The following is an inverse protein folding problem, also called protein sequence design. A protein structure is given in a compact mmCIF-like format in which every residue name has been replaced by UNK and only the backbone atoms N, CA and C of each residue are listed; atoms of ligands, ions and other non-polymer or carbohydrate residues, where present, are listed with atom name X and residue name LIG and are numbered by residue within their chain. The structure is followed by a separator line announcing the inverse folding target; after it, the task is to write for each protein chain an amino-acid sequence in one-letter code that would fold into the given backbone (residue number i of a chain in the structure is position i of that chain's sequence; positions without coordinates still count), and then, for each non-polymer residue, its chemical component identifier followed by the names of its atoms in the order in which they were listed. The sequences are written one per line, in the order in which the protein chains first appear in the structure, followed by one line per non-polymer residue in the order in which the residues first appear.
data_IF_043732298462
#
_entry.id   IF_043732298462
#
_cell.length_a   1.000
_cell.length_b   1.000
_cell.length_c   1.000
_cell.angle_alpha   90.00
_cell.angle_beta   90.00
_cell.angle_gamma   90.00
#
_symmetry.space_group_name_H-M   'P 1'
#
loop_
_entity.id
_entity.type
_entity.pdbx_description
1 polymer ?
#
# COMPACT_ATOMS: atom_id res chain seq x y z
N UNK A 1 -14.03 -16.63 11.43
CA UNK A 1 -13.56 -15.31 12.25
C UNK A 1 -14.36 -14.15 11.19
N UNK A 2 -15.00 -13.12 12.29
CA UNK A 2 -15.54 -11.98 11.96
C UNK A 2 -14.99 -10.86 11.49
N UNK A 3 -14.79 -10.54 10.02
CA UNK A 3 -14.37 -8.97 9.64
C UNK A 3 -15.31 -7.85 9.65
N UNK A 4 -14.33 -6.76 10.41
CA UNK A 4 -15.21 -5.37 10.78
C UNK A 4 -15.74 -5.19 9.25
N UNK A 5 -16.69 -4.36 9.48
CA UNK A 5 -17.49 -3.49 8.38
C UNK A 5 -16.43 -2.93 7.48
N UNK A 6 -15.39 -2.14 7.64
CA UNK A 6 -14.50 -1.58 7.01
C UNK A 6 -13.62 -2.50 6.25
N UNK A 7 -13.74 -3.58 6.80
CA UNK A 7 -13.03 -4.97 5.89
C UNK A 7 -13.63 -5.41 4.86
N UNK A 8 -14.93 -5.29 5.11
CA UNK A 8 -15.90 -6.20 4.36
C UNK A 8 -15.95 -5.24 3.18
N UNK A 9 -16.08 -3.85 3.77
CA UNK A 9 -16.31 -2.50 2.58
C UNK A 9 -15.11 -2.71 1.25
N UNK A 10 -13.89 -2.84 2.13
CA UNK A 10 -12.90 -2.47 1.29
C UNK A 10 -12.62 -3.51 0.48
N UNK A 11 -13.24 -4.88 1.06
CA UNK A 11 -12.87 -6.24 -0.24
C UNK A 11 -13.80 -6.25 -1.14
N UNK A 12 -15.37 -6.09 -0.86
CA UNK A 12 -16.33 -5.77 -1.82
C UNK A 12 -16.38 -4.56 -3.05
N UNK A 13 -15.53 -3.43 -2.29
CA UNK A 13 -14.95 -2.21 -3.15
C UNK A 13 -13.93 -1.68 -3.14
N UNK A 14 -12.87 -2.28 -3.06
CA UNK A 14 -11.39 -2.19 -3.09
C UNK A 14 -11.14 -1.19 -4.35
N UNK A 15 -10.66 -0.13 -3.67
CA UNK A 15 -10.19 1.63 -3.95
C UNK A 15 -8.85 0.82 -4.90
N UNK A 16 -8.18 1.93 -5.92
CA UNK A 16 -7.51 2.06 -6.68
C UNK A 16 -6.56 0.56 -7.10
N UNK A 17 -7.51 -0.15 -7.79
CA UNK A 17 -6.79 -1.66 -8.18
C UNK A 17 -6.65 -1.08 -9.32
N UNK A 18 -5.38 -1.85 -9.88
CA UNK A 18 -4.88 -1.76 -11.42
C UNK A 18 -3.43 -1.36 -11.17
N UNK A 19 -2.71 -0.90 -11.97
CA UNK A 19 -1.38 -0.63 -12.42
C UNK A 19 -0.76 0.51 -13.43
N UNK A 20 0.10 0.97 -12.83
CA UNK A 20 1.04 2.47 -13.39
C UNK A 20 1.71 1.92 -14.24
N UNK A 21 2.45 2.86 -14.99
CA UNK A 21 3.60 2.80 -16.20
C UNK A 21 4.58 2.53 -15.46
N UNK A 22 5.44 1.20 -14.94
CA UNK A 22 6.73 1.21 -13.93
C UNK A 22 8.05 1.61 -14.28
N UNK A 23 8.32 2.01 -16.17
CA UNK A 23 8.57 2.17 -17.02
C UNK A 23 9.09 4.21 -15.99
N UNK A 24 8.38 4.57 -16.03
CA UNK A 24 7.96 6.35 -15.76
C UNK A 24 8.98 6.78 -14.57
N UNK A 25 9.91 7.51 -14.35
CA UNK A 25 10.50 8.13 -13.18
C UNK A 25 10.12 8.77 -12.45
N UNK A 26 8.50 8.99 -12.93
CA UNK A 26 7.47 9.27 -11.63
C UNK A 26 6.61 8.27 -10.92
N UNK A 27 7.29 6.81 -11.32
CA UNK A 27 6.82 6.19 -10.40
C UNK A 27 7.19 5.45 -9.67
N UNK A 28 6.94 4.95 -8.26
CA UNK A 28 7.64 3.89 -7.58
C UNK A 28 6.77 2.50 -7.61
N UNK A 29 7.14 1.88 -7.33
CA UNK A 29 7.02 0.34 -7.28
C UNK A 29 7.03 -0.45 -6.45
N UNK A 30 6.55 -1.03 -5.46
CA UNK A 30 7.11 -2.25 -4.94
C UNK A 30 6.46 -3.51 -4.87
N UNK A 31 7.02 -4.88 -4.58
CA UNK A 31 6.57 -6.10 -4.63
C UNK A 31 6.91 -6.88 -3.61
N UNK A 32 5.58 -6.60 -2.30
CA UNK A 32 5.84 -7.44 -1.31
C UNK A 32 5.14 -8.30 -1.13
N UNK A 33 5.76 -9.63 0.07
CA UNK A 33 4.86 -11.07 0.12
C UNK A 33 5.66 -11.88 1.33
N UNK A 34 4.65 -13.07 1.33
CA UNK A 34 5.26 -13.99 1.98
C UNK A 34 4.47 -14.93 1.34
N UNK A 35 5.53 -16.00 0.56
CA UNK A 35 4.53 -17.08 -0.08
C UNK A 35 4.61 -18.11 0.66
N UNK A 36 5.12 -17.96 1.85
CA UNK A 36 4.08 -19.04 2.78
C UNK A 36 3.04 -18.79 3.28
N UNK A 37 2.74 -17.54 3.37
CA UNK A 37 1.44 -17.28 3.47
C UNK A 37 0.34 -16.94 2.47
N UNK A 38 0.66 -16.89 1.20
CA UNK A 38 0.09 -17.00 0.32
C UNK A 38 -0.51 -15.34 -0.16
N UNK A 39 -0.01 -14.66 0.13
CA UNK A 39 0.00 -13.16 0.52
C UNK A 39 0.89 -12.40 -0.12
N UNK A 40 0.58 -11.88 -1.49
CA UNK A 40 1.46 -11.23 -2.00
C UNK A 40 0.84 -9.46 -2.28
N UNK A 41 1.46 -9.06 -2.32
CA UNK A 41 1.12 -7.15 -2.45
C UNK A 41 2.36 -6.14 -3.30
N UNK A 42 1.36 -5.76 -4.68
CA UNK A 42 2.28 -5.09 -5.06
C UNK A 42 1.51 -3.53 -5.32
N UNK A 43 2.60 -2.64 -4.90
CA UNK A 43 2.02 -1.14 -4.56
C UNK A 43 2.47 -0.21 -5.67
N UNK A 44 1.64 0.49 -6.74
CA UNK A 44 2.76 1.46 -7.15
C UNK A 44 2.38 3.08 -6.70
N UNK A 45 2.86 3.79 -6.84
CA UNK A 45 2.94 5.32 -7.09
C UNK A 45 3.03 6.12 -7.88
N UNK A 46 2.70 7.13 -8.23
CA UNK A 46 2.91 8.33 -8.93
C UNK A 46 2.75 9.59 -8.34
N UNK A 47 4.17 10.21 -8.70
CA UNK A 47 4.44 11.40 -7.75
C UNK A 47 4.69 12.21 -8.82
N UNK A 48 4.46 14.06 -7.91
CA UNK A 48 4.69 14.87 -8.87
C UNK A 48 6.18 15.81 -8.53
N UNK A 49 6.10 17.10 -8.93
CA UNK A 49 8.14 17.72 -9.01
C UNK A 49 7.88 17.65 -7.97
N UNK A 50 6.63 18.32 -6.93
CA UNK A 50 6.84 18.53 -5.14
C UNK A 50 6.55 17.51 -4.19
N UNK A 51 7.16 16.15 -4.94
CA UNK A 51 7.10 15.17 -4.03
C UNK A 51 5.79 15.04 -3.46
N UNK A 52 4.78 15.00 -4.24
CA UNK A 52 3.33 14.40 -3.82
C UNK A 52 2.75 13.50 -4.17
N UNK A 53 2.31 12.54 -3.98
CA UNK A 53 1.80 11.31 -4.54
C UNK A 53 0.40 11.73 -4.89
N UNK A 54 0.33 11.76 -6.39
CA UNK A 54 -0.41 12.32 -6.97
C UNK A 54 -2.14 11.10 -7.31
N UNK A 55 -1.22 9.76 -7.63
CA UNK A 55 -1.65 8.76 -7.46
C UNK A 55 -1.42 7.24 -7.16
N UNK A 56 -2.05 6.37 -7.18
CA UNK A 56 -1.84 4.93 -6.13
C UNK A 56 -2.31 3.68 -6.46
N UNK A 57 -1.95 2.70 -6.68
CA UNK A 57 -2.28 1.49 -7.44
C UNK A 57 -1.78 0.48 -7.15
N UNK A 58 -2.88 -0.48 -7.10
CA UNK A 58 -2.37 -1.75 -6.43
C UNK A 58 -3.04 -3.09 -6.87
N UNK A 59 -1.85 -4.14 -6.77
CA UNK A 59 -2.46 -5.19 -7.05
C UNK A 59 -2.22 -6.65 -5.90
N UNK A 60 -3.21 -7.32 -5.12
CA UNK A 60 -3.20 -8.41 -4.06
C UNK A 60 -3.59 -9.60 -4.45
N UNK A 61 -2.54 -10.57 -4.21
CA UNK A 61 -3.15 -12.22 -3.92
C UNK A 61 -2.74 -12.52 -2.87
N UNK A 62 -4.11 -12.95 -2.24
CA UNK A 62 -4.00 -12.71 -0.78
C UNK A 62 -5.41 -13.21 -0.44
N UNK A 63 -5.93 -12.94 0.80
CA UNK A 63 -6.58 -13.31 1.79
C UNK A 63 -7.64 -11.92 1.62
N UNK A 64 -8.96 -11.64 2.64
CA UNK A 64 -9.61 -10.38 2.29
C UNK A 64 -8.56 -9.34 2.76
N UNK A 65 -8.07 -9.65 4.38
CA UNK A 65 -7.69 -8.45 4.79
C UNK A 65 -6.44 -7.58 4.37
N UNK A 66 -5.84 -8.93 2.94
CA UNK A 66 -4.57 -7.89 2.28
C UNK A 66 -5.22 -7.20 1.11
N UNK A 67 -6.45 -7.21 0.80
CA UNK A 67 -7.13 -6.98 -0.32
C UNK A 67 -7.17 -5.45 0.65
N UNK A 68 -8.13 -5.42 2.07
CA UNK A 68 -8.66 -4.40 2.43
C UNK A 68 -7.37 -3.60 2.53
N UNK A 69 -6.75 -4.23 3.34
CA UNK A 69 -5.53 -3.56 3.83
C UNK A 69 -4.73 -2.24 2.81
N UNK A 70 -4.32 -3.17 1.93
CA UNK A 70 -3.98 -2.11 0.52
C UNK A 70 -5.19 -1.30 0.10
N UNK A 71 -6.15 -1.61 -0.12
CA UNK A 71 -7.06 -0.16 -0.65
C UNK A 71 -7.35 0.65 0.50
N UNK A 72 -6.89 0.53 1.77
CA UNK A 72 -7.05 1.55 2.67
C UNK A 72 -5.80 2.34 2.59
N UNK A 73 -5.09 1.63 2.03
CA UNK A 73 -3.28 1.87 2.28
C UNK A 73 -3.41 3.27 1.36
N UNK A 74 -4.05 2.75 -0.02
CA UNK A 74 -3.89 3.85 -1.24
C UNK A 74 -4.67 4.71 -0.83
N UNK A 75 -6.26 4.93 -0.14
CA UNK A 75 -6.53 5.70 -0.16
C UNK A 75 -5.90 7.00 0.65
N UNK A 76 -5.13 6.49 1.65
CA UNK A 76 -4.45 7.23 2.72
C UNK A 76 -3.32 8.03 1.95
N UNK A 77 -2.43 7.39 1.36
CA UNK A 77 -1.14 7.92 0.97
C UNK A 77 -1.21 9.27 -0.34
N UNK A 78 -2.79 8.96 -1.36
CA UNK A 78 -2.96 9.99 -2.25
C UNK A 78 -3.40 11.06 -1.77
N UNK A 79 -2.85 12.39 -2.04
CA UNK A 79 -2.60 13.40 -2.14
C UNK A 79 -1.31 13.66 -0.82
N UNK A 80 -0.69 13.28 -0.42
CA UNK A 80 0.38 12.95 0.52
C UNK A 80 1.71 13.27 0.17
N UNK A 81 2.36 13.90 0.85
CA UNK A 81 3.85 14.33 0.31
C UNK A 81 4.36 12.59 0.72
N UNK A 82 5.75 12.19 -0.02
CA UNK A 82 6.26 11.19 0.55
C UNK A 82 6.72 10.99 1.78
N UNK A 83 7.20 11.92 2.17
CA UNK A 83 7.43 11.69 3.66
C UNK A 83 6.28 11.61 4.66
N UNK A 84 5.07 12.24 4.15
CA UNK A 84 4.09 11.48 5.34
C UNK A 84 3.22 10.53 4.95
N UNK A 85 3.44 9.98 3.91
CA UNK A 85 3.16 8.27 3.74
C UNK A 85 3.96 7.64 4.28
N UNK A 86 5.88 8.26 4.28
CA UNK A 86 6.56 7.08 4.37
C UNK A 86 6.20 7.19 6.19
N UNK A 87 5.43 8.14 6.93
CA UNK A 87 5.45 7.97 8.68
C UNK A 87 3.84 7.04 8.72
N UNK A 88 3.76 6.52 7.78
CA UNK A 88 2.37 5.58 8.24
C UNK A 88 2.53 4.72 8.53
N UNK A 89 1.87 3.97 9.93
CA UNK A 89 2.50 2.88 10.70
C UNK A 89 1.63 1.52 9.93
N UNK A 90 1.59 0.64 10.41
CA UNK A 90 0.84 -0.67 10.34
C UNK A 90 0.07 -0.62 11.45
N UNK A 91 0.34 0.31 12.72
CA UNK A 91 -0.56 -0.40 13.86
C UNK A 91 -2.05 0.71 13.11
N UNK A 92 -1.72 1.96 12.59
CA UNK A 92 -2.92 2.81 11.87
C UNK A 92 -3.67 2.22 10.90
N UNK A 93 -2.95 1.40 10.15
CA UNK A 93 -3.87 0.24 9.73
C UNK A 93 -5.28 -0.94 10.39
N UNK A 94 -4.08 -1.56 11.37
CA UNK A 94 -4.86 -2.26 12.31
C UNK A 94 -6.05 -1.79 13.15
N UNK A 95 -5.57 -0.68 13.97
CA UNK A 95 -6.77 0.14 14.48
C UNK A 95 -7.75 0.90 13.33
N UNK A 96 -7.79 1.17 12.12
CA UNK A 96 -8.73 1.42 11.08
C UNK A 96 -9.44 0.43 10.93
N UNK A 97 -9.05 -0.98 10.33
CA UNK A 97 -10.13 -1.86 9.90
C UNK A 97 -10.19 -3.12 11.18
N UNK A 98 -9.63 -2.53 12.19
CA UNK A 98 -10.00 -3.50 13.40
C UNK A 98 -9.63 -4.72 13.20
N UNK A 99 -7.94 -5.29 12.55
CA UNK A 99 -8.13 -6.11 12.07
C UNK A 99 -7.72 -7.53 13.40
N UNK A 100 -8.31 -8.66 13.24
CA UNK A 100 -7.71 -9.56 14.13
C UNK A 100 -6.45 -9.65 14.43
N UNK A 101 -5.97 -11.21 15.37
CA UNK A 101 -4.23 -10.79 15.48
C UNK A 101 -3.90 -11.47 14.49
N UNK A 102 -4.23 -12.97 13.94
CA UNK A 102 -3.94 -13.23 13.26
C UNK A 102 -3.88 -12.44 11.71
N UNK A 103 -4.64 -11.71 11.81
CA UNK A 103 -4.08 -11.08 10.26
C UNK A 103 -3.43 -10.05 10.36
N UNK A 104 -2.50 -9.34 11.09
CA UNK A 104 -2.06 -8.59 11.73
C UNK A 104 -0.97 -7.88 10.40
N UNK A 105 -0.06 -9.64 10.08
CA UNK A 105 0.66 -9.35 8.58
C UNK A 105 0.06 -8.89 7.56
N UNK A 106 -1.50 -8.55 7.57
CA UNK A 106 -1.46 -7.94 6.15
C UNK A 106 -1.16 -6.49 6.45
N UNK A 107 -1.14 -5.67 7.78
CA UNK A 107 -1.12 -4.66 7.34
C UNK A 107 0.79 -4.50 7.53
N UNK A 108 1.34 -4.89 8.44
CA UNK A 108 2.61 -5.01 7.90
C UNK A 108 2.94 -5.61 6.15
N UNK A 109 2.69 -5.96 5.28
CA UNK A 109 2.97 -5.87 3.89
C UNK A 109 2.70 -4.30 3.42
N UNK A 110 1.57 -4.11 4.05
CA UNK A 110 0.69 -2.38 3.41
C UNK A 110 2.15 -1.91 4.05
N UNK A 111 2.21 -1.64 5.16
CA UNK A 111 3.50 -0.52 5.07
C UNK A 111 4.57 -0.78 4.40
N UNK A 112 5.48 -2.08 4.34
CA UNK A 112 6.23 -2.42 3.84
C UNK A 112 6.42 -1.78 2.56
N UNK A 113 4.70 -1.79 1.43
CA UNK A 113 5.10 -1.93 0.20
C UNK A 113 5.01 -0.16 -0.19
N UNK A 114 4.32 0.27 1.00
CA UNK A 114 4.59 1.79 0.83
C UNK A 114 5.77 2.03 1.13
N UNK A 115 6.59 1.72 2.18
CA UNK A 115 8.17 1.96 2.20
C UNK A 115 8.92 1.73 0.94
N UNK A 116 8.49 0.71 0.25
CA UNK A 116 9.14 0.23 -0.71
C UNK A 116 9.00 1.29 -1.60
N UNK A 117 7.75 0.98 -2.49
CA UNK A 117 7.10 2.32 -3.30
C UNK A 117 8.33 3.48 -3.10
N UNK A 118 7.84 4.08 -1.99
CA UNK A 118 8.70 5.57 -2.06
C UNK A 118 10.41 5.31 -2.03
N UNK A 119 10.51 4.49 -1.61
CA UNK A 119 11.87 4.26 -2.03
C UNK A 119 12.52 4.08 -3.13
N UNK A 120 11.20 3.13 -4.40
CA UNK A 120 11.98 3.14 -5.69
C UNK A 120 11.66 4.17 -6.52
N UNK A 121 11.01 5.01 -5.79
CA UNK A 121 10.97 6.46 -7.15
C UNK A 121 11.76 7.33 -6.19
N UNK A 122 12.40 6.85 -5.15
CA UNK A 122 13.84 7.62 -4.68
C UNK A 122 15.00 7.52 -5.77
N UNK A 123 15.30 6.21 -5.70
CA UNK A 123 16.38 5.46 -6.04
C UNK A 123 16.47 6.28 -7.74
N UNK A 124 14.91 5.89 -8.53
CA UNK A 124 15.08 6.57 -9.96
C UNK A 124 15.46 7.83 -10.01
N UNK A 125 15.05 8.53 -9.34
CA UNK A 125 15.37 10.05 -9.42
C UNK A 125 16.56 10.53 -8.71
N UNK A 126 17.66 9.70 -8.07
CA UNK A 126 18.94 9.72 -7.15
C UNK A 126 18.38 10.71 -5.84
N UNK A 127 17.51 10.46 -5.38
CA UNK A 127 17.52 10.79 -3.84
C UNK A 127 17.68 10.24 -2.77
N UNK A 128 18.66 10.38 -2.09
CA UNK A 128 19.40 9.67 -1.30
C UNK A 128 18.80 10.19 -0.04
N UNK A 129 18.02 9.62 0.73
CA UNK A 129 17.72 9.81 2.19
C UNK A 129 17.38 8.97 2.87
#
# INVERSE_FOLDING_TARGET
MAYSEKVIEHYENPRNIGSLDSRSDRVGSALVGAPECGDVMKLQIKVDENENIIDAKFKTFGCGSAIASSSLATEWIKGKSLDEAHSIQNTHIVEELSLPPVKIHCSVLAEDAIKGAINDYRKKNGIVR
#
